data_IF_010415109853
#
_entry.id   IF_010415109853
#
_cell.length_a   1.000
_cell.length_b   1.000
_cell.length_c   1.000
_cell.angle_alpha   90.00
_cell.angle_beta   90.00
_cell.angle_gamma   90.00
#
_symmetry.space_group_name_H-M   'P 1'
#
loop_
_entity.id
_entity.type
_entity.pdbx_description
1 polymer ?
#
# COMPACT_ATOMS: atom_id res chain seq x y z
N UNK A 1 13.76 -9.69 44.61
CA UNK A 1 12.61 -10.26 44.41
C UNK A 1 11.88 -10.19 43.39
N UNK A 2 11.66 -10.96 42.37
CA UNK A 2 11.11 -10.02 40.86
C UNK A 2 9.89 -10.94 41.06
N UNK A 3 8.60 -10.53 41.36
CA UNK A 3 7.41 -11.51 41.28
C UNK A 3 7.25 -11.92 39.55
N UNK A 4 7.09 -13.27 39.66
CA UNK A 4 6.82 -13.84 38.59
C UNK A 4 5.26 -13.68 38.30
N UNK A 5 5.36 -13.33 36.72
CA UNK A 5 4.13 -12.93 36.25
C UNK A 5 3.35 -14.74 36.16
N UNK A 6 1.98 -14.86 36.46
CA UNK A 6 1.78 -15.82 36.11
C UNK A 6 1.55 -16.38 34.43
N UNK A 7 2.20 -17.01 33.76
CA UNK A 7 2.00 -17.64 32.70
C UNK A 7 0.64 -18.17 32.34
N UNK A 8 0.20 -16.67 31.93
CA UNK A 8 -1.46 -17.24 31.16
C UNK A 8 -1.38 -18.20 29.91
N UNK A 9 -1.77 -19.56 30.54
CA UNK A 9 -2.12 -20.48 29.44
C UNK A 9 -2.96 -20.27 28.56
N UNK A 10 -2.31 -19.77 27.48
CA UNK A 10 -3.78 -18.87 26.20
C UNK A 10 -4.19 -20.79 25.72
N UNK A 11 -5.74 -20.24 26.20
CA UNK A 11 -6.32 -21.41 25.63
C UNK A 11 -6.13 -21.85 23.80
N UNK A 12 -5.34 -23.50 24.04
CA UNK A 12 -5.47 -23.75 22.63
C UNK A 12 -6.51 -23.27 21.32
N UNK A 13 -7.57 -23.19 21.80
CA UNK A 13 -8.87 -22.58 20.26
C UNK A 13 -8.62 -21.18 20.43
N UNK A 14 -8.26 -20.31 21.12
CA UNK A 14 -7.56 -19.05 20.95
C UNK A 14 -7.17 -18.08 19.57
N UNK A 15 -5.91 -18.96 19.46
CA UNK A 15 -4.46 -18.81 18.64
C UNK A 15 -5.17 -18.93 17.19
N UNK A 16 -5.78 -20.08 16.73
CA UNK A 16 -6.30 -19.89 15.46
C UNK A 16 -7.37 -18.63 14.77
N UNK A 17 -8.96 -18.44 15.58
CA UNK A 17 -9.85 -17.55 15.17
C UNK A 17 -8.54 -16.11 15.44
N UNK A 18 -8.17 -15.59 16.39
CA UNK A 18 -7.65 -14.32 16.43
C UNK A 18 -6.48 -14.19 15.11
N UNK A 19 -6.26 -15.06 14.48
CA UNK A 19 -4.84 -15.36 13.52
C UNK A 19 -5.67 -14.85 12.34
N UNK A 20 -7.09 -15.48 12.00
CA UNK A 20 -7.74 -15.14 11.02
C UNK A 20 -8.25 -13.82 10.85
N UNK A 21 -8.97 -13.30 12.23
CA UNK A 21 -9.42 -11.93 12.45
C UNK A 21 -8.51 -11.32 12.00
N UNK A 22 -7.34 -11.02 12.58
CA UNK A 22 -6.42 -10.23 11.99
C UNK A 22 -5.91 -9.77 10.34
N UNK A 23 -6.09 -11.13 9.84
CA UNK A 23 -6.02 -11.46 8.50
C UNK A 23 -6.94 -10.43 7.91
N UNK A 24 -8.38 -10.90 8.11
CA UNK A 24 -9.64 -10.15 7.95
C UNK A 24 -9.88 -8.48 7.48
N UNK A 25 -8.91 -8.17 9.03
CA UNK A 25 -8.97 -6.88 8.86
C UNK A 25 -8.01 -6.43 8.21
N UNK A 26 -6.64 -7.07 7.83
CA UNK A 26 -6.00 -6.83 6.82
C UNK A 26 -6.19 -6.08 5.38
N UNK A 27 -7.40 -7.17 5.29
CA UNK A 27 -7.78 -7.20 4.00
C UNK A 27 -9.12 -6.31 3.70
N UNK A 28 -10.26 -6.17 4.88
CA UNK A 28 -11.11 -5.26 4.89
C UNK A 28 -10.17 -3.75 5.15
N UNK A 29 -9.16 -3.58 5.79
CA UNK A 29 -8.46 -2.30 5.57
C UNK A 29 -7.50 -1.85 4.50
N UNK A 30 -7.48 -3.16 3.51
CA UNK A 30 -7.12 -2.78 2.12
C UNK A 30 -8.25 -2.52 0.95
N UNK A 31 -9.00 -2.74 1.39
CA UNK A 31 -10.27 -2.49 0.49
C UNK A 31 -11.15 -0.81 0.25
N UNK A 32 -10.55 -0.22 1.49
CA UNK A 32 -10.48 1.34 1.44
C UNK A 32 -10.20 2.11 0.15
N UNK A 33 -8.71 1.67 -0.07
CA UNK A 33 -7.76 1.96 -1.04
C UNK A 33 -8.19 1.33 -2.45
N UNK A 34 -9.03 0.56 -3.38
CA UNK A 34 -9.58 0.22 -4.41
C UNK A 34 -11.09 1.28 -4.59
N UNK A 35 -11.95 1.59 -2.84
CA UNK A 35 -12.82 2.04 -3.19
C UNK A 35 -12.67 3.41 -3.22
N UNK A 36 -11.51 4.21 -2.88
CA UNK A 36 -11.19 5.22 -2.72
C UNK A 36 -11.18 5.22 -4.42
N UNK A 37 -9.91 4.69 -5.03
CA UNK A 37 -10.00 4.74 -6.65
C UNK A 37 -10.88 4.76 -7.20
N UNK A 38 -12.43 3.83 -7.02
CA UNK A 38 -13.38 3.81 -7.62
C UNK A 38 -14.31 5.00 -7.83
N UNK A 39 -14.34 6.18 -6.60
CA UNK A 39 -14.43 7.47 -6.01
C UNK A 39 -14.33 8.29 -7.20
N UNK A 40 -12.56 8.13 -7.43
CA UNK A 40 -12.02 8.79 -7.98
C UNK A 40 -12.31 8.73 -9.58
N UNK A 41 -11.99 7.26 -10.01
CA UNK A 41 -11.95 7.09 -11.53
C UNK A 41 -13.04 6.78 -12.05
N UNK A 42 -14.05 6.42 -11.15
CA UNK A 42 -15.12 6.01 -11.99
C UNK A 42 -16.37 7.22 -12.08
N UNK A 43 -16.02 8.50 -11.06
CA UNK A 43 -16.51 9.53 -10.92
C UNK A 43 -18.75 9.44 -10.49
N UNK A 44 -18.76 8.49 -9.76
CA UNK A 44 -19.97 8.20 -9.75
C UNK A 44 -21.30 9.69 -8.96
N UNK A 45 -21.77 9.69 -10.01
CA UNK A 45 -22.87 10.89 -9.43
C UNK A 45 -23.32 11.14 -8.01
N UNK A 46 -23.84 12.06 -7.50
CA UNK A 46 -22.86 13.35 -8.16
C UNK A 46 -21.62 13.56 -7.41
N UNK A 47 -20.71 14.02 -8.74
CA UNK A 47 -18.91 13.91 -7.83
C UNK A 47 -18.99 14.72 -6.73
N UNK A 48 -19.63 15.69 -6.52
CA UNK A 48 -19.21 16.54 -5.21
C UNK A 48 -19.06 15.44 -4.14
N UNK A 49 -20.03 14.26 -3.91
CA UNK A 49 -20.31 13.52 -2.72
C UNK A 49 -19.13 12.75 -3.08
N UNK A 50 -18.99 12.11 -4.17
CA UNK A 50 -17.54 11.29 -4.49
C UNK A 50 -16.42 11.42 -4.21
N UNK A 51 -16.25 13.05 -4.58
CA UNK A 51 -14.71 14.15 -3.93
C UNK A 51 -15.18 13.55 -2.62
N UNK A 52 -16.09 14.55 -1.68
CA UNK A 52 -16.02 14.63 -0.01
C UNK A 52 -15.49 13.22 0.34
N UNK A 53 -16.53 11.89 0.31
CA UNK A 53 -16.12 10.74 0.81
C UNK A 53 -14.69 9.75 0.49
N UNK A 54 -14.66 10.66 -1.08
CA UNK A 54 -12.83 10.05 -1.28
C UNK A 54 -11.87 10.47 -0.60
N UNK A 55 -11.71 12.12 -0.11
CA UNK A 55 -11.20 12.50 0.61
C UNK A 55 -11.56 11.80 1.85
N UNK A 56 -12.62 11.81 2.49
CA UNK A 56 -12.97 11.74 4.07
C UNK A 56 -12.55 10.25 4.38
N UNK A 57 -12.90 8.90 3.16
CA UNK A 57 -11.91 8.12 3.24
C UNK A 57 -10.50 7.66 3.11
N UNK A 58 -9.81 8.81 2.66
CA UNK A 58 -8.90 8.45 2.69
C UNK A 58 -7.58 9.19 3.87
N UNK A 59 -8.00 10.19 4.42
CA UNK A 59 -7.84 10.70 5.75
C UNK A 59 -8.12 9.57 6.65
N UNK A 60 -9.29 8.97 7.06
CA UNK A 60 -9.82 8.43 7.95
C UNK A 60 -8.78 6.46 7.76
N UNK A 61 -8.72 6.57 6.46
CA UNK A 61 -7.84 5.33 6.22
C UNK A 61 -6.71 5.23 6.74
N UNK A 62 -6.26 6.64 6.97
CA UNK A 62 -4.34 6.30 7.25
C UNK A 62 -4.51 6.00 8.90
N UNK A 63 -5.33 6.59 9.49
CA UNK A 63 -5.65 6.47 11.33
C UNK A 63 -5.65 5.30 11.29
N UNK A 64 -6.75 4.74 10.25
CA UNK A 64 -6.53 3.59 10.97
C UNK A 64 -5.65 2.27 11.03
N UNK A 65 -5.05 2.08 9.36
CA UNK A 65 -4.01 1.07 9.21
C UNK A 65 -2.88 1.81 9.78
N UNK A 66 -2.81 2.67 10.11
CA UNK A 66 -1.36 2.86 11.06
C UNK A 66 -1.57 2.29 12.49
N UNK A 67 -2.71 2.14 12.70
CA UNK A 67 -2.79 1.53 14.07
C UNK A 67 -2.92 0.22 14.04
N UNK A 68 -3.49 -0.12 13.02
CA UNK A 68 -3.48 -1.77 12.71
C UNK A 68 -2.10 -2.29 12.81
N UNK A 69 -1.19 -1.51 11.55
CA UNK A 69 0.04 -1.57 11.57
C UNK A 69 1.10 -1.98 12.77
N UNK A 70 0.88 -1.21 13.45
CA UNK A 70 1.36 -0.90 14.71
C UNK A 70 1.11 -2.00 15.80
N UNK A 71 0.09 -2.89 15.58
CA UNK A 71 -0.27 -3.88 16.87
C UNK A 71 -0.48 -4.95 15.89
N UNK A 72 0.07 -5.14 14.81
CA UNK A 72 0.04 -6.43 13.34
C UNK A 72 1.75 -6.38 13.41
N UNK A 73 2.98 -5.56 14.10
CA UNK A 73 4.22 -5.30 12.88
C UNK A 73 4.73 -6.51 13.64
N UNK A 74 5.03 -6.91 15.02
CA UNK A 74 5.75 -7.53 14.98
C UNK A 74 5.17 -9.40 15.33
N UNK A 75 4.23 -9.42 14.24
CA UNK A 75 3.25 -10.93 14.48
C UNK A 75 3.64 -11.47 13.05
N UNK A 76 3.58 -10.02 12.34
CA UNK A 76 3.09 -10.68 10.28
C UNK A 76 4.41 -10.53 9.80
N UNK A 77 4.57 -11.37 8.97
CA UNK A 77 5.62 -11.32 7.91
C UNK A 77 5.53 -10.48 6.97
N UNK A 78 6.17 -9.26 6.60
CA UNK A 78 6.12 -8.07 5.65
C UNK A 78 6.00 -8.76 3.72
N UNK A 79 6.24 -9.73 4.00
CA UNK A 79 6.52 -10.65 2.65
C UNK A 79 4.79 -10.70 2.01
N UNK A 80 4.72 -11.92 3.03
CA UNK A 80 3.24 -13.04 2.48
C UNK A 80 2.43 -12.48 3.00
N UNK A 81 2.44 -11.56 4.59
CA UNK A 81 1.36 -11.47 5.55
C UNK A 81 1.07 -12.71 6.42
N UNK A 82 1.69 -13.63 6.22
CA UNK A 82 1.27 -14.85 7.02
C UNK A 82 2.13 -14.57 8.63
N UNK A 83 1.41 -14.82 9.35
CA UNK A 83 2.35 -14.83 10.91
C UNK A 83 3.00 -16.30 11.14
N UNK A 84 4.26 -16.00 11.02
CA UNK A 84 5.22 -16.92 11.57
C UNK A 84 5.25 -17.63 12.58
N UNK A 85 5.56 -19.01 12.61
CA UNK A 85 5.06 -19.86 13.86
C UNK A 85 6.04 -19.81 14.82
N UNK A 86 7.53 -19.16 14.56
CA UNK A 86 8.29 -18.42 15.75
C UNK A 86 8.47 -17.52 15.33
N UNK A 87 8.45 -15.96 16.21
CA UNK A 87 8.83 -15.15 15.77
C UNK A 87 10.31 -15.03 15.90
N UNK A 88 11.03 -15.94 15.00
CA UNK A 88 12.14 -15.74 14.44
C UNK A 88 13.21 -14.39 14.35
N UNK A 89 13.63 -13.39 14.86
CA UNK A 89 14.12 -12.24 14.67
C UNK A 89 14.83 -12.36 12.98
N UNK A 90 13.74 -11.73 12.36
CA UNK A 90 13.84 -11.33 10.77
C UNK A 90 15.99 -10.48 11.12
N UNK A 91 16.50 -10.74 10.97
CA UNK A 91 18.26 -10.46 11.19
C UNK A 91 18.29 -9.40 9.78
N UNK A 92 17.96 -8.60 10.02
CA UNK A 92 18.85 -7.32 9.36
C UNK A 92 18.34 -6.46 8.25
N UNK A 93 17.28 -6.37 8.18
CA UNK A 93 16.40 -5.16 7.54
C UNK A 93 15.83 -4.21 8.98
N UNK A 94 16.36 -2.97 8.97
CA UNK A 94 15.83 -2.33 9.43
C UNK A 94 15.05 -1.27 8.54
N UNK A 95 14.14 -0.74 8.54
CA UNK A 95 13.11 0.66 8.18
C UNK A 95 13.16 1.75 9.08
N UNK A 96 13.48 2.81 8.75
CA UNK A 96 13.51 4.19 9.04
C UNK A 96 12.32 4.49 8.55
N UNK A 97 10.90 5.24 9.28
CA UNK A 97 10.11 5.75 9.22
C UNK A 97 9.87 7.33 10.30
N UNK A 98 10.44 8.23 9.59
CA UNK A 98 10.93 9.04 10.27
C UNK A 98 11.93 9.43 11.32
N UNK A 99 11.93 9.77 12.62
CA UNK A 99 12.54 9.07 13.79
C UNK A 99 12.49 7.74 14.29
N UNK A 100 11.46 6.74 13.55
CA UNK A 100 10.84 5.53 14.04
C UNK A 100 11.98 4.52 13.33
N UNK A 101 12.20 3.37 13.57
CA UNK A 101 12.82 2.43 13.59
C UNK A 101 11.89 1.10 13.74
N UNK A 102 11.56 0.93 12.73
CA UNK A 102 10.59 -0.47 12.55
C UNK A 102 11.31 -2.22 11.58
N UNK A 103 11.45 -2.92 12.78
CA UNK A 103 11.99 -4.11 12.50
C UNK A 103 11.03 -4.94 12.09
N UNK A 104 10.69 -5.01 10.93
CA UNK A 104 9.98 -5.91 9.90
C UNK A 104 10.11 -7.08 10.63
N UNK A 105 8.88 -8.42 10.61
CA UNK A 105 8.61 -9.88 10.83
C UNK A 105 8.93 -10.23 9.63
N UNK A 106 9.50 -11.39 9.46
CA UNK A 106 9.76 -12.57 8.04
C UNK A 106 9.54 -14.15 8.74
N UNK A 107 9.07 -15.00 7.56
CA UNK A 107 9.15 -16.17 7.79
C UNK A 107 10.78 -16.20 7.41
N UNK A 108 11.41 -17.70 7.18
CA UNK A 108 12.51 -18.09 6.69
C UNK A 108 12.12 -18.27 5.00
N UNK A 109 13.36 -17.20 5.10
CA UNK A 109 13.73 -17.00 3.06
C UNK A 109 12.96 -15.62 2.78
N UNK A 110 12.29 -14.84 3.71
CA UNK A 110 11.53 -13.95 3.33
C UNK A 110 12.12 -12.57 3.06
N UNK A 111 13.00 -12.58 3.69
CA UNK A 111 13.81 -11.30 3.88
C UNK A 111 14.51 -10.19 3.05
N UNK A 112 15.12 -11.09 1.77
CA UNK A 112 15.97 -10.63 0.64
C UNK A 112 14.54 -9.50 -0.33
N UNK A 113 13.78 -10.07 -0.70
CA UNK A 113 12.62 -9.78 -1.72
C UNK A 113 12.39 -8.15 -1.13
N UNK A 114 11.74 -7.74 0.26
CA UNK A 114 11.32 -6.70 0.56
C UNK A 114 12.90 -5.86 0.99
N UNK A 115 13.90 -6.24 1.14
CA UNK A 115 15.17 -5.42 1.40
C UNK A 115 15.40 -4.96 -0.29
N UNK A 116 15.20 -5.88 -1.17
CA UNK A 116 15.76 -5.14 -2.35
C UNK A 116 14.79 -4.21 -2.83
N UNK A 117 13.38 -4.10 -2.45
CA UNK A 117 12.13 -3.33 -2.81
C UNK A 117 12.30 -2.39 -2.38
N UNK A 118 12.22 -2.05 -1.04
CA UNK A 118 12.68 -0.52 -0.30
C UNK A 118 13.83 -0.13 -0.71
N UNK A 119 14.88 -0.85 -1.14
CA UNK A 119 16.27 0.01 -1.43
C UNK A 119 16.17 -0.06 -3.05
N UNK A 120 15.14 -0.08 -3.61
CA UNK A 120 15.10 0.26 -5.23
C UNK A 120 14.17 1.29 -4.76
N UNK A 121 12.78 1.17 -4.52
CA UNK A 121 11.54 2.36 -4.06
C UNK A 121 12.67 3.94 -3.22
N UNK A 122 13.26 3.32 -2.77
CA UNK A 122 14.23 4.75 -2.00
C UNK A 122 15.46 5.73 -3.15
N UNK A 123 16.21 4.39 -4.13
CA UNK A 123 16.58 4.90 -5.14
C UNK A 123 15.59 6.13 -5.83
N UNK A 124 15.08 5.01 -6.37
CA UNK A 124 13.79 6.11 -7.51
C UNK A 124 12.42 6.88 -6.57
N UNK A 125 12.86 6.96 -5.68
CA UNK A 125 12.02 7.97 -4.64
C UNK A 125 11.21 9.13 -5.20
N UNK A 126 12.01 9.64 -5.88
CA UNK A 126 11.46 10.84 -6.52
C UNK A 126 10.81 10.98 -7.76
N UNK A 127 10.73 10.01 -8.68
CA UNK A 127 10.39 9.45 -9.99
C UNK A 127 9.05 8.68 -9.43
N UNK A 128 9.30 7.73 -8.68
CA UNK A 128 7.96 7.16 -8.04
C UNK A 128 7.00 7.73 -7.40
N UNK A 129 7.51 9.07 -6.36
CA UNK A 129 6.75 9.88 -5.93
C UNK A 129 6.09 10.87 -7.12
N UNK A 130 6.04 11.71 -7.67
CA UNK A 130 5.88 12.51 -8.85
C UNK A 130 4.71 11.76 -9.94
N UNK A 131 5.37 10.20 -10.42
CA UNK A 131 4.48 9.28 -10.86
C UNK A 131 3.40 9.46 -10.15
N UNK A 132 3.29 9.21 -9.20
CA UNK A 132 2.05 8.93 -8.14
C UNK A 132 1.16 10.44 -7.70
N UNK A 133 2.09 11.44 -6.97
CA UNK A 133 1.12 12.04 -6.64
C UNK A 133 0.64 13.33 -7.87
N UNK A 134 1.72 13.73 -8.73
CA UNK A 134 1.34 14.65 -10.05
C UNK A 134 -0.03 14.24 -10.16
N UNK A 135 0.45 13.40 -10.88
CA UNK A 135 -1.36 12.81 -11.62
C UNK A 135 -2.83 13.09 -10.85
N UNK A 136 -2.01 12.11 -9.53
CA UNK A 136 -3.33 12.65 -8.32
C UNK A 136 -4.23 13.76 -7.96
N UNK A 137 -2.74 14.64 -7.67
CA UNK A 137 -3.72 16.03 -7.76
C UNK A 137 -4.16 16.74 -8.72
N UNK A 138 -3.74 16.32 -10.30
CA UNK A 138 -4.78 16.50 -11.34
C UNK A 138 -5.70 16.01 -11.08
N UNK A 139 -5.72 14.72 -10.83
CA UNK A 139 -7.78 14.38 -11.01
C UNK A 139 -8.18 14.73 -10.08
N UNK A 140 -7.77 14.93 -8.76
CA UNK A 140 -8.33 16.05 -7.49
C UNK A 140 -8.93 17.15 -7.80
N UNK A 141 -7.67 18.32 -8.58
CA UNK A 141 -8.11 19.28 -9.15
C UNK A 141 -9.20 19.51 -10.24
N UNK A 142 -9.63 18.57 -11.43
CA UNK A 142 -10.43 17.92 -11.72
C UNK A 142 -11.34 17.77 -11.39
N UNK A 143 -11.58 16.90 -10.67
CA UNK A 143 -12.94 16.44 -9.89
C UNK A 143 -13.51 17.94 -9.29
N UNK A 144 -12.65 18.22 -8.51
CA UNK A 144 -12.89 19.71 -7.76
C UNK A 144 -14.19 20.78 -8.84
N UNK A 145 -13.09 20.90 -9.94
CA UNK A 145 -13.55 21.76 -10.75
C UNK A 145 -15.07 21.45 -11.31
N UNK A 146 -15.18 20.46 -11.66
CA UNK A 146 -16.04 19.82 -12.46
C UNK A 146 -17.54 19.97 -11.12
N UNK A 147 -16.93 19.78 -9.92
CA UNK A 147 -18.27 19.83 -8.85
C UNK A 147 -18.73 21.19 -8.58
N UNK A 148 -17.50 22.17 -8.62
CA UNK A 148 -18.11 23.63 -8.69
C UNK A 148 -18.59 23.67 -10.11
N UNK A 149 -19.21 23.41 -10.99
CA UNK A 149 -19.78 23.69 -12.63
C UNK A 149 -19.06 23.87 -13.73
N UNK A 150 -17.61 23.35 -13.46
CA UNK A 150 -16.65 23.91 -14.57
C UNK A 150 -16.39 22.59 -15.32
N UNK A 151 -16.39 22.90 -17.02
CA UNK A 151 -16.63 22.37 -17.66
C UNK A 151 -14.97 22.09 -18.20
N UNK A 152 -14.71 20.41 -17.65
CA UNK A 152 -13.21 19.87 -17.72
C UNK A 152 -12.88 18.77 -18.65
N UNK A 153 -12.07 18.27 -19.27
CA UNK A 153 -11.92 16.81 -19.77
C UNK A 153 -11.71 15.95 -18.76
N UNK A 154 -12.62 15.56 -17.88
CA UNK A 154 -12.53 14.62 -16.72
C UNK A 154 -11.53 13.01 -17.53
N UNK A 155 -12.41 13.44 -18.61
CA UNK A 155 -12.18 11.23 -19.11
C UNK A 155 -10.70 11.44 -19.82
N UNK A 156 -10.41 12.32 -20.05
CA UNK A 156 -8.69 12.50 -20.83
C UNK A 156 -7.86 12.69 -19.40
N UNK A 157 -8.28 13.41 -18.41
CA UNK A 157 -7.42 13.67 -16.82
C UNK A 157 -7.60 12.20 -16.04
N UNK A 158 -8.68 11.88 -16.26
CA UNK A 158 -8.65 10.26 -15.67
C UNK A 158 -7.95 9.07 -16.57
N UNK A 159 -7.66 8.98 -18.09
CA UNK A 159 -7.07 8.30 -18.87
C UNK A 159 -5.18 8.64 -18.34
N UNK A 160 -5.02 9.91 -18.31
CA UNK A 160 -3.55 10.00 -18.37
C UNK A 160 -3.40 9.85 -16.50
N UNK A 161 -4.12 10.12 -15.53
CA UNK A 161 -3.91 9.94 -14.59
C UNK A 161 -3.65 7.88 -14.10
N UNK A 162 -4.37 7.13 -14.93
CA UNK A 162 -4.63 5.71 -15.04
C UNK A 162 -3.35 5.01 -15.22
N UNK A 163 -2.90 5.89 -16.87
CA UNK A 163 -1.46 5.62 -17.79
C UNK A 163 -0.24 5.98 -16.72
N UNK A 164 -0.06 7.00 -16.31
CA UNK A 164 1.26 7.60 -16.00
C UNK A 164 1.59 6.93 -14.15
N UNK A 165 0.22 6.36 -13.51
CA UNK A 165 0.07 5.85 -12.22
C UNK A 165 0.04 3.98 -12.40
N UNK A 166 -0.14 3.39 -13.61
CA UNK A 166 -0.25 2.46 -14.47
C UNK A 166 1.47 1.93 -14.65
N UNK A 167 2.24 2.96 -15.20
CA UNK A 167 2.92 2.99 -15.75
C UNK A 167 4.22 2.73 -14.33
N UNK A 168 4.25 3.78 -13.60
CA UNK A 168 4.55 4.09 -11.91
C UNK A 168 4.63 2.78 -11.40
N UNK A 169 3.70 1.91 -11.00
CA UNK A 169 3.40 0.68 -10.50
C UNK A 169 3.83 -0.17 -10.59
N UNK A 170 3.80 -0.69 -12.31
CA UNK A 170 4.92 -1.40 -12.85
C UNK A 170 6.21 -1.49 -12.85
N UNK A 171 6.89 -0.28 -13.01
CA UNK A 171 8.19 0.27 -13.01
C UNK A 171 8.52 -0.22 -11.22
N UNK A 172 7.53 0.16 -10.04
CA UNK A 172 8.46 -0.52 -8.99
C UNK A 172 7.95 -1.53 -9.10
N UNK A 173 7.03 -2.69 -9.23
CA UNK A 173 7.12 -4.18 -9.11
C UNK A 173 7.75 -4.88 -9.93
N UNK A 174 8.44 -4.72 -11.08
CA UNK A 174 9.12 -5.36 -11.94
C UNK A 174 10.52 -4.66 -11.08
N UNK A 175 10.75 -3.50 -11.32
CA UNK A 175 12.53 -2.71 -11.22
C UNK A 175 12.92 -3.09 -9.52
N UNK A 176 12.57 -3.62 -8.90
CA UNK A 176 13.12 -3.81 -7.70
C UNK A 176 13.93 -5.15 -7.66
N UNK A 177 13.69 -5.79 -8.30
CA UNK A 177 14.86 -6.98 -8.98
C UNK A 177 16.08 -6.98 -9.43
N UNK A 178 16.05 -5.28 -9.90
CA UNK A 178 17.42 -4.79 -10.12
C UNK A 178 18.34 -4.33 -8.94
N UNK A 179 17.57 -4.14 -7.71
CA UNK A 179 18.31 -3.79 -6.66
C UNK A 179 19.13 -5.09 -5.81
N UNK A 180 20.13 -4.66 -5.29
CA UNK A 180 20.74 -5.57 -4.22
C UNK A 180 20.04 -5.23 -2.75
N UNK A 181 19.79 -6.39 -2.21
CA UNK A 181 19.18 -6.39 -0.59
C UNK A 181 20.19 -5.67 0.11
N UNK A 182 19.49 -4.34 0.81
CA UNK A 182 19.90 -3.40 2.09
C UNK A 182 19.96 -3.87 3.36
N UNK A 183 20.27 -3.73 4.45
CA UNK A 183 20.18 -3.90 6.21
C UNK A 183 19.67 -2.74 6.72
N UNK A 184 19.46 -1.62 6.31
CA UNK A 184 18.85 -0.39 6.10
C UNK A 184 18.57 0.45 5.40
N UNK A 185 17.12 1.27 5.51
CA UNK A 185 16.61 1.41 4.51
C UNK A 185 15.90 2.78 4.93
N UNK A 186 15.61 3.80 4.04
CA UNK A 186 14.50 4.93 4.67
C UNK A 186 13.07 4.19 4.03
N UNK A 187 11.95 4.25 4.52
CA UNK A 187 10.79 4.13 3.95
C UNK A 187 9.86 5.30 3.65
N UNK A 188 10.44 5.83 2.28
CA UNK A 188 9.67 7.15 1.55
C UNK A 188 8.39 6.78 1.60
N UNK A 189 7.51 5.71 1.95
CA UNK A 189 5.74 5.39 1.74
C UNK A 189 5.39 5.14 2.62
N UNK A 190 3.77 5.25 2.86
CA UNK A 190 2.93 4.56 4.21
C UNK A 190 3.39 3.04 4.40
N UNK A 191 4.22 2.57 5.44
CA UNK A 191 4.35 1.40 5.67
C UNK A 191 3.64 0.23 6.22
N UNK A 192 2.50 1.38 6.42
CA UNK A 192 1.41 0.32 6.76
C UNK A 192 0.70 -0.04 5.99
N UNK A 193 0.57 0.17 4.72
CA UNK A 193 -0.29 -0.37 3.34
C UNK A 193 0.62 -1.82 2.94
N UNK A 194 1.70 -2.08 3.16
CA UNK A 194 2.32 -3.09 3.00
C UNK A 194 2.22 -4.40 4.03
N UNK A 195 1.59 -4.13 5.02
CA UNK A 195 1.41 -4.79 6.20
C UNK A 195 -0.50 -5.31 6.09
N UNK A 196 -1.17 -4.66 5.24
CA UNK A 196 -2.67 -4.86 5.05
C UNK A 196 -2.38 -6.37 4.46
N UNK A 197 -2.04 -6.31 3.21
CA UNK A 197 -1.38 -7.33 2.57
C UNK A 197 -0.77 -8.39 2.51
N UNK A 198 0.59 -7.52 2.60
CA UNK A 198 1.69 -8.34 2.43
C UNK A 198 2.37 -7.70 1.25
N UNK A 199 3.83 -7.40 1.11
CA UNK A 199 4.16 -6.38 -0.09
C UNK A 199 4.37 -7.70 -1.41
N UNK A 200 4.35 -9.19 -1.06
CA UNK A 200 4.29 -9.73 -2.26
C UNK A 200 2.93 -9.85 -3.39
N UNK A 201 1.65 -9.72 -2.43
CA UNK A 201 0.28 -9.87 -3.03
C UNK A 201 0.37 -8.16 -3.34
N UNK A 202 0.74 -7.39 -3.03
CA UNK A 202 0.68 -5.48 -3.53
C UNK A 202 1.60 -5.21 -4.66
N UNK A 203 2.51 -6.03 -4.57
CA UNK A 203 3.37 -6.17 -6.22
C UNK A 203 2.71 -6.96 -7.32
N UNK A 204 1.88 -8.38 -7.04
CA UNK A 204 0.76 -8.71 -7.92
C UNK A 204 -0.25 -7.82 -8.46
N UNK A 205 -0.85 -7.18 -6.53
CA UNK A 205 -1.62 -6.40 -7.79
C UNK A 205 -1.21 -5.26 -8.51
N UNK A 206 -0.25 -4.60 -8.03
CA UNK A 206 0.52 -3.36 -8.69
C UNK A 206 0.41 -3.77 -10.38
N UNK A 207 1.67 -5.18 -10.80
CA UNK A 207 1.63 -5.55 -11.70
C UNK A 207 0.04 -5.68 -13.03
N UNK A 208 -0.93 -6.60 -11.65
CA UNK A 208 -2.27 -6.42 -12.59
C UNK A 208 -2.90 -5.22 -13.20
N UNK A 209 -3.11 -4.64 -12.08
CA UNK A 209 -4.23 -3.26 -12.08
C UNK A 209 -2.97 -2.30 -13.07
N UNK A 210 -1.50 -2.07 -12.88
CA UNK A 210 -0.86 -1.33 -13.88
C UNK A 210 -1.07 -1.45 -15.23
N UNK A 211 -0.93 -2.87 -15.55
CA UNK A 211 -1.32 -3.15 -17.01
C UNK A 211 -2.27 -2.79 -17.51
N UNK A 212 -3.41 -3.52 -16.72
CA UNK A 212 -4.45 -3.16 -17.48
C UNK A 212 -4.77 -1.83 -17.49
N UNK A 213 -4.64 -0.81 -16.30
CA UNK A 213 -4.59 0.67 -17.23
C UNK A 213 -3.73 1.03 -18.28
N UNK A 214 -2.09 0.77 -17.99
CA UNK A 214 -1.61 1.22 -19.12
C UNK A 214 -1.96 0.81 -20.60
N UNK A 215 -3.12 -0.39 -20.90
CA UNK A 215 -3.07 -0.89 -22.00
C UNK A 215 -4.66 -0.26 -22.12
N UNK A 216 -5.66 0.07 -20.99
CA UNK A 216 -7.06 0.26 -21.59
C UNK A 216 -6.54 1.70 -21.77
N UNK A 217 -5.52 2.87 -20.91
CA UNK A 217 -5.93 4.14 -20.92
C UNK A 217 -4.63 4.62 -22.43
N UNK A 218 -3.83 3.66 -22.58
CA UNK A 218 -3.00 3.62 -23.66
C UNK A 218 -4.18 3.86 -25.27
N UNK A 219 -5.00 2.95 -24.79
CA UNK A 219 -5.71 2.51 -26.09
C UNK A 219 -7.20 4.12 -26.05
N UNK A 220 -7.42 4.18 -24.75
CA UNK A 220 -8.43 5.76 -25.43
C UNK A 220 -7.46 6.90 -24.90
N UNK A 221 -5.95 7.09 -25.14
CA UNK A 221 -5.11 8.40 -25.77
C UNK A 221 -4.79 8.31 -26.99
N UNK A 222 -4.93 7.21 -27.51
CA UNK A 222 -4.18 6.59 -28.87
C UNK A 222 -5.64 7.56 -30.42
N UNK A 223 -4.54 8.30 -30.27
CA UNK A 223 -6.03 8.78 -31.55
C UNK A 223 -5.69 8.20 -33.19
N UNK A 224 -6.22 7.03 -33.13
CA UNK A 224 -6.43 6.12 -34.40
C UNK A 224 -7.30 6.88 -35.59
#
# INVERSE_FOLDING_TARGET
MTADRPSEKEKPGAAPLRRRLLLFDGVALFLFIPLVLFLFVAHPEPIRWSLAFGVLVMLGHRRIARSYMQAVAGSKCLWCNRMPPRAGGGAGLELVTGSEVVEPTFCPGHDDAPARFFAFVETWRWPIRLGIFLPLLALLGALLATALGLEVPLSTITSGFQLVVGLTVLFAALGYRTAGPVKRTRVSFPLHNFYLLGLRNLLWIFRLVGLWWVVKSGLALWPG
#
